data_IF_080051807594
#
_entry.id   IF_080051807594
#
_cell.length_a   1.000
_cell.length_b   1.000
_cell.length_c   1.000
_cell.angle_alpha   90.00
_cell.angle_beta   90.00
_cell.angle_gamma   90.00
#
_symmetry.space_group_name_H-M   'P 1'
#
loop_
_entity.id
_entity.type
_entity.pdbx_description
1 polymer ?
#
# COMPACT_ATOMS: atom_id res chain seq x y z
N UNK A 1 -21.69 37.59 -1.94
CA UNK A 1 -21.13 36.71 -1.07
C UNK A 1 -21.38 35.63 -2.19
N UNK A 2 -20.64 34.52 -1.76
CA UNK A 2 -20.23 33.12 -2.73
C UNK A 2 -20.56 32.61 -1.34
N UNK A 3 -20.01 31.44 -2.01
CA UNK A 3 -20.34 30.08 -1.33
C UNK A 3 -18.97 28.80 -1.70
N UNK A 4 -18.49 28.00 -0.59
CA UNK A 4 -17.90 26.99 -1.20
C UNK A 4 -18.47 25.68 -0.41
N UNK A 5 -18.36 24.20 -1.36
CA UNK A 5 -19.07 23.48 -1.02
C UNK A 5 -17.73 22.58 -1.10
N UNK A 6 -17.32 21.18 0.30
CA UNK A 6 -16.50 20.19 -0.20
C UNK A 6 -17.17 19.19 -0.50
N UNK A 7 -16.60 18.03 -1.34
CA UNK A 7 -17.59 17.20 -2.11
C UNK A 7 -16.38 15.98 -2.25
N UNK A 8 -17.29 14.65 -2.43
CA UNK A 8 -16.47 13.39 -2.76
C UNK A 8 -16.42 13.66 -4.41
N UNK A 9 -15.54 13.37 -5.15
CA UNK A 9 -15.16 13.09 -6.43
C UNK A 9 -16.13 11.88 -7.15
N UNK A 10 -16.22 10.75 -6.26
CA UNK A 10 -16.77 9.38 -6.63
C UNK A 10 -18.67 9.65 -6.65
N UNK A 11 -19.32 9.90 -5.89
CA UNK A 11 -20.79 10.10 -5.11
C UNK A 11 -21.08 11.70 -5.26
N UNK A 12 -20.42 12.44 -5.46
CA UNK A 12 -20.75 14.30 -4.92
C UNK A 12 -21.48 14.38 -3.76
N UNK A 13 -21.30 13.60 -2.93
CA UNK A 13 -21.86 13.65 -1.39
C UNK A 13 -21.22 14.59 -0.83
N UNK A 14 -21.83 15.41 0.15
CA UNK A 14 -21.13 16.31 1.16
C UNK A 14 -19.74 15.50 1.43
N UNK A 15 -18.44 16.62 1.85
CA UNK A 15 -16.95 15.32 2.18
C UNK A 15 -16.73 16.70 3.55
N UNK A 16 -17.41 16.32 4.93
CA UNK A 16 -16.51 17.21 5.94
C UNK A 16 -15.46 16.50 6.48
N UNK A 17 -14.75 17.24 6.75
CA UNK A 17 -13.43 17.28 8.09
C UNK A 17 -11.99 17.78 6.93
N UNK A 18 -12.06 18.04 5.81
CA UNK A 18 -10.86 18.62 5.17
C UNK A 18 -10.72 20.61 5.43
N UNK A 19 -9.34 20.54 6.06
CA UNK A 19 -9.37 22.28 6.18
C UNK A 19 -8.63 22.73 5.11
N UNK A 20 -10.10 24.02 4.49
CA UNK A 20 -9.89 24.22 3.46
C UNK A 20 -9.19 26.33 3.85
N UNK A 21 -8.47 26.70 2.73
CA UNK A 21 -8.26 28.15 3.21
C UNK A 21 -8.73 28.97 1.81
N UNK A 22 -8.75 30.36 2.04
CA UNK A 22 -8.81 31.28 0.55
C UNK A 22 -7.86 32.22 1.01
N UNK A 23 -6.62 32.64 -0.30
CA UNK A 23 -5.49 32.95 -0.20
C UNK A 23 -5.97 34.06 -1.13
N UNK A 24 -5.52 35.28 -1.01
CA UNK A 24 -5.00 36.13 -1.98
C UNK A 24 -4.14 36.03 -3.12
N UNK A 25 -3.73 36.93 -4.13
CA UNK A 25 -2.82 36.63 -5.09
C UNK A 25 -1.78 36.45 -4.84
N UNK A 26 -1.19 37.29 -3.64
CA UNK A 26 0.18 37.70 -2.88
C UNK A 26 0.96 36.03 -1.88
N UNK A 27 -0.37 35.12 -1.93
CA UNK A 27 -0.15 34.10 -1.08
C UNK A 27 -0.59 34.03 0.43
N UNK A 28 -1.36 35.38 0.99
CA UNK A 28 -1.58 35.76 2.16
C UNK A 28 -3.00 34.77 2.22
N UNK A 29 -2.84 34.26 3.33
CA UNK A 29 -4.67 33.56 4.09
C UNK A 29 -5.17 34.39 4.66
N UNK A 30 -6.66 34.57 3.61
CA UNK A 30 -7.88 35.34 3.94
C UNK A 30 -8.36 34.66 5.03
N UNK A 31 -8.86 33.71 4.85
CA UNK A 31 -9.73 32.82 6.01
C UNK A 31 -9.71 31.28 5.64
N UNK A 32 -9.74 30.25 6.38
CA UNK A 32 -9.77 28.95 6.33
C UNK A 32 -10.31 28.47 7.97
N UNK A 33 -11.16 27.77 7.47
CA UNK A 33 -11.96 26.57 8.21
C UNK A 33 -12.05 24.74 7.67
N UNK A 34 -12.71 24.23 8.39
CA UNK A 34 -12.80 23.07 8.33
C UNK A 34 -14.21 22.70 7.63
N UNK A 35 -14.23 21.91 6.69
CA UNK A 35 -15.54 21.38 5.54
C UNK A 35 -16.21 20.79 6.54
N UNK A 36 -17.86 21.27 6.28
CA UNK A 36 -18.92 20.34 7.12
C UNK A 36 -20.00 19.55 5.92
N UNK A 37 -21.27 19.37 6.30
CA UNK A 37 -21.98 18.74 5.32
C UNK A 37 -22.90 20.18 4.57
N UNK A 38 -22.82 21.12 4.95
CA UNK A 38 -22.97 22.25 4.94
C UNK A 38 -22.04 23.01 4.13
N UNK A 39 -22.26 24.09 2.90
CA UNK A 39 -21.68 24.96 2.14
C UNK A 39 -21.12 25.95 2.86
N UNK A 40 -20.07 26.41 2.97
CA UNK A 40 -19.23 27.38 3.92
C UNK A 40 -19.71 28.98 3.00
N UNK A 41 -20.26 29.87 4.01
CA UNK A 41 -20.50 31.11 3.28
C UNK A 41 -19.12 31.96 3.69
N UNK A 42 -18.65 32.48 2.61
CA UNK A 42 -17.68 33.49 2.86
C UNK A 42 -17.23 34.39 2.13
N UNK A 43 -17.14 35.77 3.70
CA UNK A 43 -17.70 37.30 3.04
C UNK A 43 -15.89 37.72 3.54
N UNK A 44 -15.66 38.78 2.71
CA UNK A 44 -14.81 39.70 3.21
C UNK A 44 -14.17 39.80 2.32
N UNK A 45 -14.32 38.95 1.25
CA UNK A 45 -13.50 39.03 -0.70
C UNK A 45 -13.65 40.57 -0.96
N UNK A 46 -12.93 41.11 -1.91
CA UNK A 46 -13.07 42.58 -2.81
C UNK A 46 -13.60 42.14 -3.84
N UNK A 47 -14.65 42.53 -5.15
CA UNK A 47 -14.76 42.49 -6.00
C UNK A 47 -13.78 43.40 -7.12
N UNK A 48 -13.01 42.57 -7.87
CA UNK A 48 -12.28 42.46 -9.09
C UNK A 48 -10.94 41.56 -8.73
N UNK A 49 -10.74 41.47 -7.50
CA UNK A 49 -9.90 40.64 -7.46
C UNK A 49 -9.70 39.10 -7.55
N UNK A 50 -8.55 38.65 -7.61
CA UNK A 50 -8.56 36.95 -8.05
C UNK A 50 -8.06 36.44 -6.59
N UNK A 51 -8.30 35.03 -6.43
CA UNK A 51 -8.01 34.24 -5.09
C UNK A 51 -8.19 33.20 -5.45
N UNK A 52 -7.23 32.26 -4.36
CA UNK A 52 -6.85 30.70 -4.91
C UNK A 52 -7.51 29.89 -3.45
N UNK A 53 -8.46 29.13 -4.02
CA UNK A 53 -8.67 28.01 -2.93
C UNK A 53 -8.06 26.93 -2.85
N UNK A 54 -7.42 26.68 -1.84
CA UNK A 54 -6.56 25.69 -1.65
C UNK A 54 -7.08 24.90 -0.75
N UNK A 55 -6.91 23.67 -0.46
CA UNK A 55 -6.84 22.15 0.54
C UNK A 55 -5.50 22.61 1.10
N UNK A 56 -5.62 22.26 2.93
CA UNK A 56 -4.16 22.67 3.70
C UNK A 56 -4.22 20.78 3.98
N UNK A 57 -5.48 20.40 3.59
CA UNK A 57 -5.37 18.93 4.92
C UNK A 57 -6.95 18.63 4.61
N UNK A 58 -6.68 17.35 3.69
CA UNK A 58 -7.38 16.39 3.16
C UNK A 58 -8.68 16.21 4.10
N UNK A 59 -9.70 15.59 3.78
CA UNK A 59 -10.23 14.59 4.57
C UNK A 59 -9.90 13.11 5.05
N UNK A 60 -9.74 12.23 6.01
CA UNK A 60 -9.21 11.16 6.25
C UNK A 60 -9.74 10.45 5.30
N UNK A 61 -9.19 9.54 4.64
CA UNK A 61 -9.09 8.52 3.02
C UNK A 61 -8.97 9.09 2.01
N UNK A 62 -8.71 10.72 1.96
CA UNK A 62 -9.14 11.02 0.51
C UNK A 62 -7.78 12.30 0.41
N UNK A 63 -7.40 12.15 -0.89
CA UNK A 63 -6.95 12.87 -1.24
C UNK A 63 -6.62 14.67 -1.52
N UNK A 64 -5.61 15.56 -1.72
CA UNK A 64 -5.77 16.82 -1.74
C UNK A 64 -6.31 17.02 -2.62
N UNK A 65 -7.05 17.66 -3.00
CA UNK A 65 -7.34 18.68 -4.48
C UNK A 65 -6.97 19.20 -4.61
N UNK A 66 -6.91 19.56 -6.23
CA UNK A 66 -5.99 20.89 -6.86
C UNK A 66 -6.54 22.07 -6.01
N UNK A 67 -5.38 23.29 -6.47
CA UNK A 67 -5.94 24.38 -6.05
C UNK A 67 -7.35 25.16 -7.27
N UNK A 68 -8.04 25.53 -6.70
CA UNK A 68 -9.14 26.66 -7.58
C UNK A 68 -8.66 28.16 -7.58
N UNK A 69 -8.41 28.89 -8.77
CA UNK A 69 -8.26 29.68 -8.49
C UNK A 69 -9.46 30.08 -9.50
N UNK A 70 -10.35 31.50 -8.77
CA UNK A 70 -11.42 31.88 -8.52
C UNK A 70 -11.74 33.74 -8.49
N UNK A 71 -12.31 34.22 -8.92
CA UNK A 71 -12.88 35.94 -8.83
C UNK A 71 -14.08 36.43 -8.96
N UNK A 72 -14.27 37.39 -8.44
CA UNK A 72 -15.55 38.04 -7.89
C UNK A 72 -15.46 38.87 -8.91
N UNK A 73 -17.11 39.11 -9.48
CA UNK A 73 -17.42 40.19 -10.19
C UNK A 73 -18.49 41.22 -9.63
N UNK A 74 -18.63 42.40 -9.55
CA UNK A 74 -19.71 42.83 -8.93
C UNK A 74 -21.38 43.50 -9.93
N UNK A 75 -21.93 42.39 -9.86
CA UNK A 75 -23.07 43.00 -10.63
C UNK A 75 -23.42 44.57 -10.56
N UNK A 76 -24.19 44.57 -11.78
CA UNK A 76 -24.89 45.54 -12.33
C UNK A 76 -26.24 45.57 -12.91
N UNK A 77 -26.98 46.36 -12.91
CA UNK A 77 -28.38 46.90 -12.94
C UNK A 77 -28.18 47.29 -14.78
N UNK A 78 -29.41 47.16 -15.18
CA UNK A 78 -29.74 47.73 -16.46
C UNK A 78 -29.38 48.98 -17.07
N UNK A 79 -28.90 50.30 -15.85
CA UNK A 79 -28.97 51.21 -15.96
C UNK A 79 -27.24 51.60 -15.31
N UNK A 80 -26.60 50.30 -15.06
CA UNK A 80 -25.04 50.39 -14.64
C UNK A 80 -25.02 50.67 -13.43
N UNK A 81 -25.96 50.70 -12.26
CA UNK A 81 -25.74 50.91 -11.27
C UNK A 81 -24.96 49.25 -10.38
N UNK A 82 -23.82 49.59 -9.57
CA UNK A 82 -23.60 48.50 -9.18
C UNK A 82 -25.07 47.44 -7.91
N UNK A 83 -24.68 46.50 -7.82
CA UNK A 83 -25.91 45.49 -6.49
C UNK A 83 -24.64 44.89 -5.56
N UNK A 84 -25.26 44.94 -4.76
CA UNK A 84 -24.82 44.01 -3.72
C UNK A 84 -24.34 42.13 -3.83
N UNK A 85 -24.75 42.44 -5.29
CA UNK A 85 -24.72 40.54 -5.60
C UNK A 85 -23.15 40.37 -6.43
N UNK A 86 -22.74 39.32 -6.20
CA UNK A 86 -21.82 39.10 -7.25
C UNK A 86 -21.73 37.94 -8.43
N UNK A 87 -21.14 37.90 -9.65
CA UNK A 87 -20.45 37.02 -10.07
C UNK A 87 -19.34 36.24 -9.25
N UNK A 88 -19.40 34.72 -9.93
CA UNK A 88 -17.86 34.22 -9.05
C UNK A 88 -17.54 33.56 -10.69
N UNK A 89 -16.56 33.80 -10.88
CA UNK A 89 -15.62 33.37 -12.50
C UNK A 89 -14.41 32.16 -11.41
N UNK A 90 -14.64 31.11 -12.25
CA UNK A 90 -13.22 29.99 -11.98
C UNK A 90 -12.22 29.79 -13.26
N UNK A 91 -11.06 29.86 -12.45
CA UNK A 91 -9.95 30.03 -13.67
C UNK A 91 -10.33 28.32 -14.51
N UNK A 92 -10.24 28.02 -15.72
CA UNK A 92 -9.72 26.54 -16.10
C UNK A 92 -9.04 26.78 -17.05
N UNK A 93 -8.21 25.55 -17.17
CA UNK A 93 -6.98 25.75 -18.31
C UNK A 93 -7.21 24.49 -19.47
N UNK A 94 -7.58 25.28 -20.41
CA UNK A 94 -7.83 24.54 -22.00
C UNK A 94 -6.14 24.22 -22.60
N UNK A 95 -6.24 22.82 -22.55
CA UNK A 95 -5.09 22.32 -23.50
C UNK A 95 -6.07 21.77 -24.93
N UNK A 96 -5.20 22.45 -26.02
CA UNK A 96 -5.66 21.48 -27.73
C UNK A 96 -4.07 21.46 -28.21
N UNK A 97 -3.99 20.49 -28.33
CA UNK A 97 -2.15 19.84 -28.93
C UNK A 97 -1.40 20.47 -27.95
N UNK A 98 -0.51 21.31 -28.53
CA UNK A 98 0.49 22.08 -28.03
C UNK A 98 0.23 23.64 -27.15
N UNK A 99 -0.80 24.38 -27.13
CA UNK A 99 -1.32 25.43 -26.61
C UNK A 99 -2.14 25.08 -25.18
N UNK A 100 -1.97 25.94 -24.40
CA UNK A 100 -2.40 25.98 -23.19
C UNK A 100 -2.97 28.04 -23.22
N UNK A 101 -4.40 27.72 -23.06
CA UNK A 101 -4.59 29.12 -22.40
C UNK A 101 -5.62 28.98 -21.37
N UNK A 102 -5.33 29.86 -20.62
CA UNK A 102 -6.50 30.04 -19.26
C UNK A 102 -7.99 30.50 -19.77
N UNK A 103 -9.22 30.68 -19.40
CA UNK A 103 -10.40 30.70 -19.83
C UNK A 103 -11.11 30.87 -18.41
N UNK A 104 -11.68 31.73 -17.77
CA UNK A 104 -12.84 31.99 -17.14
C UNK A 104 -14.04 31.69 -17.19
N UNK A 105 -14.79 30.73 -16.20
CA UNK A 105 -16.31 30.24 -16.63
C UNK A 105 -16.67 31.02 -15.35
N UNK A 106 -18.35 31.31 -15.51
CA UNK A 106 -18.99 31.39 -14.79
C UNK A 106 -19.55 30.11 -13.87
N UNK A 107 -19.86 30.59 -12.56
CA UNK A 107 -20.29 29.98 -11.51
C UNK A 107 -21.97 29.89 -11.63
N UNK A 108 -22.78 29.30 -11.71
CA UNK A 108 -24.47 29.51 -11.99
C UNK A 108 -24.83 30.49 -10.49
N UNK A 109 -24.45 29.53 -9.68
CA UNK A 109 -25.08 29.62 -7.88
C UNK A 109 -23.81 30.54 -7.29
N UNK A 110 -23.01 30.96 -7.52
CA UNK A 110 -21.77 31.73 -7.12
C UNK A 110 -21.31 30.20 -6.07
N UNK A 111 -21.33 29.21 -6.14
CA UNK A 111 -20.85 28.27 -5.47
C UNK A 111 -19.18 27.57 -5.78
N UNK A 112 -18.21 28.26 -5.15
CA UNK A 112 -17.02 26.80 -5.70
C UNK A 112 -17.50 25.34 -5.02
N UNK A 113 -17.21 24.39 -6.16
CA UNK A 113 -17.12 22.71 -5.83
C UNK A 113 -15.75 22.88 -5.61
N UNK A 114 -15.15 21.71 -4.62
CA UNK A 114 -13.86 21.17 -4.66
C UNK A 114 -13.97 20.08 -4.39
N UNK A 115 -13.57 19.17 -5.18
CA UNK A 115 -13.96 17.21 -5.07
C UNK A 115 -12.20 17.27 -4.60
N UNK A 116 -12.60 15.98 -3.84
CA UNK A 116 -11.39 14.79 -3.00
C UNK A 116 -11.33 13.73 -4.34
N UNK A 117 -10.36 13.14 -4.74
CA UNK A 117 -10.27 11.92 -4.96
C UNK A 117 -10.54 11.49 -3.80
N UNK A 118 -10.51 9.66 -3.55
CA UNK A 118 -10.24 8.63 -2.56
C UNK A 118 -9.20 8.12 -2.34
N UNK A 119 -7.93 8.07 -1.66
CA UNK A 119 -6.52 7.15 -1.24
C UNK A 119 -6.58 6.09 -1.55
N UNK A 120 -6.06 5.46 -2.77
CA UNK A 120 -6.14 4.06 -2.98
C UNK A 120 -4.47 3.11 -2.49
N UNK A 121 -4.55 1.94 -2.32
CA UNK A 121 -3.84 1.33 -1.98
C UNK A 121 -3.81 -0.13 -2.45
N UNK A 122 -2.68 -0.14 -2.87
CA UNK A 122 -2.26 -2.03 -3.47
C UNK A 122 -1.68 -2.72 -2.57
N UNK A 123 -1.59 -3.40 -2.57
CA UNK A 123 -0.14 -4.07 -1.34
C UNK A 123 -0.56 -5.65 -1.92
N UNK A 124 0.66 -6.35 -2.41
CA UNK A 124 1.55 -7.64 -3.13
C UNK A 124 2.06 -8.22 -2.26
N UNK A 125 2.03 -9.34 -1.67
CA UNK A 125 2.89 -10.56 -1.21
C UNK A 125 3.34 -11.11 -2.11
N UNK A 126 4.59 -10.96 -2.46
CA UNK A 126 5.41 -12.25 -3.33
C UNK A 126 6.18 -12.76 -3.42
N UNK A 127 6.44 -13.59 -3.99
CA UNK A 127 7.83 -15.03 -3.72
C UNK A 127 9.21 -14.17 -3.91
N UNK A 128 9.85 -13.78 -3.60
CA UNK A 128 11.47 -13.63 -3.75
C UNK A 128 11.70 -13.87 -5.21
N UNK A 129 11.81 -14.95 -5.49
CA UNK A 129 12.43 -15.64 -6.36
C UNK A 129 11.95 -15.69 -7.83
N UNK A 130 10.66 -16.10 -7.70
CA UNK A 130 9.58 -15.92 -9.18
C UNK A 130 8.82 -14.56 -9.17
N UNK A 131 8.82 -13.45 -8.23
CA UNK A 131 8.52 -12.51 -8.36
C UNK A 131 6.47 -11.86 -8.42
N UNK A 132 6.12 -13.65 -8.03
CA UNK A 132 4.70 -13.64 -8.97
C UNK A 132 4.26 -13.69 -7.05
N UNK A 133 2.57 -13.28 -7.51
CA UNK A 133 1.91 -13.40 -5.87
C UNK A 133 1.83 -14.42 -5.25
N UNK A 134 2.07 -14.46 -4.05
CA UNK A 134 2.20 -15.43 -2.81
C UNK A 134 0.92 -15.95 -2.32
N UNK A 135 0.18 -16.57 -2.42
CA UNK A 135 -1.49 -17.02 -1.78
C UNK A 135 -0.78 -17.85 -0.26
N UNK A 136 -1.38 -17.51 0.32
CA UNK A 136 -1.26 -18.23 1.83
C UNK A 136 -1.07 -17.78 3.54
N UNK A 137 -0.41 -16.40 2.83
CA UNK A 137 0.81 -15.44 3.97
C UNK A 137 -0.75 -14.88 4.86
N UNK A 138 -0.49 -14.79 6.02
CA UNK A 138 -1.30 -13.79 7.11
C UNK A 138 -0.98 -12.62 7.35
N UNK A 139 -1.54 -11.68 6.82
CA UNK A 139 -0.74 -9.97 7.01
C UNK A 139 -1.71 -9.35 7.63
N UNK A 140 -1.23 -8.45 8.38
CA UNK A 140 -2.04 -7.35 9.31
C UNK A 140 -1.35 -5.64 8.84
N UNK A 141 -2.37 -4.64 8.88
CA UNK A 141 -1.92 -3.69 8.98
C UNK A 141 -1.86 -2.95 10.31
N UNK A 142 -1.01 -2.10 10.98
CA UNK A 142 -1.65 -1.09 11.86
C UNK A 142 -0.98 0.06 11.51
N UNK A 143 -1.79 0.87 12.18
CA UNK A 143 -1.52 2.15 12.29
C UNK A 143 -0.34 2.90 13.14
N UNK A 144 0.18 4.16 13.34
CA UNK A 144 1.43 4.23 14.09
C UNK A 144 0.73 4.21 15.79
N UNK A 145 -0.16 4.05 16.18
CA UNK A 145 -0.66 3.95 17.69
C UNK A 145 -0.69 2.12 17.90
N UNK A 146 -0.26 1.51 17.01
CA UNK A 146 -0.67 -0.03 17.00
C UNK A 146 -1.61 -0.85 16.60
N UNK A 147 -3.13 0.01 16.28
CA UNK A 147 -4.13 -0.39 16.16
C UNK A 147 -4.76 -0.68 14.62
N UNK A 148 -5.05 -2.17 14.52
CA UNK A 148 -5.11 -3.02 13.49
C UNK A 148 -6.15 -2.20 12.82
N UNK A 149 -5.55 -2.19 11.08
CA UNK A 149 -6.58 -1.74 10.23
C UNK A 149 -7.31 -2.85 9.24
N UNK A 150 -6.34 -3.65 9.30
CA UNK A 150 -6.79 -4.55 8.10
C UNK A 150 -6.31 -5.53 8.74
N UNK A 151 -6.52 -6.96 8.23
CA UNK A 151 -6.15 -8.47 8.58
C UNK A 151 -6.44 -9.11 6.91
N UNK A 152 -5.83 -10.09 6.34
CA UNK A 152 -6.27 -10.61 5.68
C UNK A 152 -5.12 -11.78 4.94
N UNK A 153 -5.13 -12.89 4.33
CA UNK A 153 -4.90 -13.71 3.97
C UNK A 153 -4.57 -13.59 2.46
N UNK A 154 -3.35 -13.35 1.93
CA UNK A 154 -2.61 -13.38 0.87
C UNK A 154 -3.41 -14.61 -0.37
N UNK A 155 -3.61 -13.44 -1.70
CA UNK A 155 -4.14 -14.32 -2.70
C UNK A 155 -2.97 -14.47 -4.02
N UNK A 156 -3.71 -14.86 -4.78
CA UNK A 156 -2.44 -15.17 -6.18
C UNK A 156 -3.27 -13.43 -6.78
N UNK A 157 -3.60 -12.72 -6.50
CA UNK A 157 -3.58 -11.08 -6.78
C UNK A 157 -3.40 -10.06 -5.37
N UNK A 158 -2.88 -9.19 -5.91
CA UNK A 158 -2.33 -7.92 -4.56
C UNK A 158 -3.70 -7.50 -4.14
N UNK A 159 -3.52 -7.52 -2.69
CA UNK A 159 -5.08 -6.88 -1.67
C UNK A 159 -4.87 -5.31 -2.03
N UNK A 160 -6.42 -5.00 -2.70
CA UNK A 160 -6.55 -3.56 -2.68
C UNK A 160 -7.46 -2.92 -1.46
N UNK A 161 -7.37 -1.64 -1.37
CA UNK A 161 -7.85 -1.04 -0.10
C UNK A 161 -8.09 0.28 -0.38
N UNK A 162 -9.41 0.58 -0.69
CA UNK A 162 -9.32 2.35 -0.76
C UNK A 162 -9.97 3.06 0.50
N UNK A 163 -9.71 4.30 0.58
CA UNK A 163 -10.05 5.23 1.99
C UNK A 163 -9.11 5.10 3.18
N UNK A 164 -7.92 4.29 2.63
CA UNK A 164 -6.82 4.50 3.79
C UNK A 164 -6.54 6.19 4.26
N UNK A 165 -6.44 6.41 5.65
CA UNK A 165 -6.37 7.84 5.54
C UNK A 165 -4.67 8.37 5.56
N UNK A 166 -4.29 9.25 4.76
CA UNK A 166 -2.81 9.65 4.73
C UNK A 166 -1.87 9.71 6.26
N UNK A 167 -1.00 8.74 6.13
CA UNK A 167 -0.31 8.31 7.47
C UNK A 167 0.69 7.46 7.24
N UNK A 168 1.65 7.19 8.19
CA UNK A 168 2.16 5.75 8.72
C UNK A 168 1.53 4.64 8.76
N UNK A 169 2.24 3.70 8.37
CA UNK A 169 1.26 2.22 8.15
C UNK A 169 2.47 1.15 8.83
N UNK A 170 2.27 -0.16 9.54
CA UNK A 170 3.34 -1.04 9.58
C UNK A 170 2.51 -2.37 8.88
N UNK A 171 3.17 -2.96 7.98
CA UNK A 171 2.67 -3.76 7.22
C UNK A 171 3.49 -5.25 7.75
N UNK A 172 2.45 -6.32 8.38
CA UNK A 172 3.46 -7.18 9.30
C UNK A 172 2.76 -8.55 8.79
N UNK A 173 3.66 -9.79 8.80
CA UNK A 173 3.26 -10.80 8.23
C UNK A 173 3.14 -11.59 9.50
N UNK A 174 1.69 -12.21 9.73
CA UNK A 174 1.79 -13.35 11.09
C UNK A 174 2.00 -14.91 10.80
N UNK A 175 2.06 -15.03 9.83
CA UNK A 175 2.37 -16.57 9.05
C UNK A 175 2.75 -16.58 7.80
N UNK A 176 3.68 -16.92 7.51
CA UNK A 176 4.33 -17.67 5.92
C UNK A 176 3.50 -18.86 5.48
N UNK A 177 2.97 -18.51 3.65
CA UNK A 177 2.82 -20.10 3.79
C UNK A 177 4.07 -21.26 3.56
N UNK A 178 3.48 -22.83 3.96
CA UNK A 178 4.70 -23.40 4.42
C UNK A 178 5.52 -23.41 2.76
N UNK A 179 7.09 -23.89 3.45
CA UNK A 179 8.09 -23.79 2.87
C UNK A 179 8.31 -22.33 2.56
N UNK A 180 8.06 -21.17 3.21
CA UNK A 180 8.53 -20.18 3.25
C UNK A 180 8.86 -19.24 4.58
N UNK A 181 9.71 -18.56 4.54
CA UNK A 181 10.19 -17.56 6.25
C UNK A 181 9.50 -16.61 5.93
N UNK A 182 9.03 -16.41 7.12
CA UNK A 182 8.43 -14.92 7.57
C UNK A 182 9.12 -13.87 7.29
N UNK A 183 8.30 -12.93 6.75
CA UNK A 183 9.25 -12.06 6.07
C UNK A 183 9.78 -10.79 7.22
N UNK A 184 10.49 -9.90 7.35
CA UNK A 184 10.54 -9.12 8.19
C UNK A 184 9.03 -7.45 8.05
N UNK A 185 8.84 -6.92 9.05
CA UNK A 185 7.57 -5.96 9.19
C UNK A 185 8.25 -4.78 7.95
N UNK A 186 7.46 -4.18 7.75
CA UNK A 186 7.50 -3.59 6.49
C UNK A 186 7.26 -2.41 7.21
N UNK A 187 7.28 -0.68 7.19
CA UNK A 187 6.89 0.19 7.20
C UNK A 187 6.88 0.80 6.31
N UNK A 188 5.44 1.28 6.15
CA UNK A 188 5.26 2.23 4.30
C UNK A 188 4.09 3.43 5.02
N UNK A 189 3.98 4.57 4.30
CA UNK A 189 3.47 5.39 3.85
C UNK A 189 2.98 6.06 2.90
N UNK A 190 1.21 6.06 3.16
CA UNK A 190 -0.15 6.01 2.39
C UNK A 190 0.20 8.17 2.27
N UNK A 191 0.71 8.35 0.83
CA UNK A 191 0.39 9.82 0.61
C UNK A 191 -0.99 10.11 0.36
N UNK A 192 -1.45 11.88 0.90
CA UNK A 192 -2.76 12.07 0.25
C UNK A 192 -3.04 12.36 -1.14
N UNK A 193 -2.77 11.15 -2.19
CA UNK A 193 -3.12 11.65 -3.79
C UNK A 193 -4.05 10.28 -4.20
N UNK A 194 -4.42 10.65 -5.26
CA UNK A 194 -5.47 9.95 -5.55
C UNK A 194 -5.05 8.64 -6.76
N UNK A 195 -4.10 8.24 -6.65
CA UNK A 195 -3.14 7.63 -7.85
C UNK A 195 -3.42 6.25 -6.95
N UNK A 196 -2.84 5.13 -7.32
CA UNK A 196 -2.50 3.93 -7.00
C UNK A 196 -1.28 3.74 -6.07
N UNK A 197 -1.54 3.65 -4.92
CA UNK A 197 -0.17 3.77 -4.32
C UNK A 197 0.43 2.02 -4.28
N UNK A 198 1.80 1.38 -4.64
CA UNK A 198 1.59 0.14 -4.43
C UNK A 198 2.88 -0.25 -3.49
N UNK A 199 2.58 -1.47 -2.66
CA UNK A 199 3.88 -1.54 -1.52
C UNK A 199 3.98 -3.23 -1.83
N UNK A 200 4.81 -3.50 -1.59
CA UNK A 200 5.47 -4.99 -2.23
C UNK A 200 6.14 -5.33 -0.97
N UNK A 201 5.80 -6.96 -0.61
CA UNK A 201 6.48 -7.53 0.70
C UNK A 201 6.73 -8.68 0.08
N UNK A 202 8.00 -9.23 0.62
CA UNK A 202 8.75 -10.65 0.03
C UNK A 202 8.87 -11.57 0.64
N UNK A 203 8.55 -13.11 0.51
CA UNK A 203 9.08 -13.81 0.80
C UNK A 203 10.21 -14.68 0.16
N UNK A 204 11.59 -15.16 1.21
CA UNK A 204 11.93 -16.29 0.69
C UNK A 204 11.82 -17.52 1.26
N UNK A 205 11.94 -18.47 -0.01
CA UNK A 205 12.22 -20.05 0.64
C UNK A 205 13.19 -20.57 1.87
N UNK A 206 12.29 -21.78 2.28
CA UNK A 206 12.64 -22.20 3.33
C UNK A 206 13.94 -22.84 2.76
N UNK A 207 15.70 -23.10 2.77
CA UNK A 207 16.50 -23.79 1.84
C UNK A 207 17.49 -24.54 3.17
N UNK A 208 17.40 -26.48 2.84
CA UNK A 208 18.07 -27.14 3.82
C UNK A 208 18.75 -27.80 3.15
N UNK A 209 19.90 -27.74 3.75
CA UNK A 209 20.96 -28.35 3.10
C UNK A 209 21.89 -29.57 3.84
N UNK A 210 21.39 -30.71 3.43
CA UNK A 210 22.00 -32.32 3.74
C UNK A 210 23.11 -32.65 3.39
N UNK A 211 24.31 -33.08 4.06
CA UNK A 211 25.32 -33.88 3.72
C UNK A 211 25.54 -35.02 4.43
N UNK A 212 25.54 -36.28 3.36
CA UNK A 212 26.21 -37.52 4.04
C UNK A 212 27.67 -37.68 3.91
N UNK A 213 28.48 -38.02 4.63
CA UNK A 213 30.01 -37.96 5.24
C UNK A 213 30.11 -38.93 5.83
N UNK A 214 31.43 -39.40 5.42
CA UNK A 214 32.32 -40.45 5.75
C UNK A 214 33.41 -40.06 6.88
N UNK A 215 32.33 -40.64 7.80
CA UNK A 215 33.46 -40.10 9.74
C UNK A 215 34.62 -40.17 9.76
N UNK A 216 35.41 -40.45 9.19
CA UNK A 216 36.76 -40.82 8.60
C UNK A 216 37.55 -39.98 7.89
N UNK A 217 37.01 -39.65 6.88
CA UNK A 217 37.36 -38.34 5.75
C UNK A 217 36.73 -37.00 6.19
N UNK A 218 35.83 -36.93 6.55
CA UNK A 218 34.80 -35.86 6.22
C UNK A 218 34.68 -35.75 5.11
N UNK A 219 34.31 -36.53 3.85
CA UNK A 219 34.49 -36.48 2.83
C UNK A 219 32.67 -36.54 2.26
N UNK A 220 31.98 -36.45 1.54
CA UNK A 220 30.81 -36.69 0.50
C UNK A 220 30.71 -38.23 0.43
N UNK A 221 30.03 -38.90 1.22
CA UNK A 221 29.99 -40.31 0.76
C UNK A 221 28.78 -40.64 0.16
N UNK A 222 28.83 -41.22 -1.30
CA UNK A 222 27.47 -41.52 -2.45
C UNK A 222 27.34 -43.02 -2.40
N UNK A 223 26.02 -43.20 -2.76
CA UNK A 223 25.76 -44.05 -2.74
C UNK A 223 24.52 -44.72 -1.31
N UNK A 224 24.91 -43.81 -0.26
CA UNK A 224 23.30 -44.10 0.80
C UNK A 224 21.89 -43.72 0.20
N UNK A 225 20.60 -44.89 0.45
CA UNK A 225 19.85 -44.07 0.30
C UNK A 225 19.17 -43.53 1.39
N UNK A 226 18.57 -42.15 1.62
CA UNK A 226 18.26 -41.57 2.33
C UNK A 226 16.39 -41.01 2.27
N UNK A 227 15.99 -40.87 3.22
CA UNK A 227 14.70 -40.52 3.41
C UNK A 227 14.54 -39.06 4.69
N UNK A 228 14.24 -38.45 4.32
CA UNK A 228 13.09 -37.69 5.09
C UNK A 228 11.67 -37.77 5.92
N UNK A 229 11.16 -37.71 6.93
CA UNK A 229 10.03 -37.96 7.52
C UNK A 229 9.51 -36.91 8.55
N UNK A 230 8.02 -36.39 8.15
CA UNK A 230 7.61 -35.05 8.92
C UNK A 230 7.32 -35.76 10.34
N UNK A 231 7.22 -35.21 11.43
CA UNK A 231 6.29 -35.81 13.20
C UNK A 231 5.34 -36.87 12.64
N UNK A 232 4.62 -36.78 11.83
CA UNK A 232 3.57 -37.84 11.47
C UNK A 232 3.78 -39.24 11.16
N UNK A 233 5.25 -39.11 10.21
CA UNK A 233 5.64 -40.43 9.25
C UNK A 233 5.65 -40.41 8.13
N UNK A 234 5.08 -38.74 7.47
CA UNK A 234 4.92 -38.50 6.18
C UNK A 234 6.49 -38.59 5.23
N UNK A 235 6.88 -39.33 4.01
CA UNK A 235 7.79 -38.75 3.76
C UNK A 235 7.32 -38.09 2.79
N UNK A 236 8.56 -37.21 3.07
CA UNK A 236 8.46 -35.68 2.53
C UNK A 236 9.78 -35.61 1.37
N UNK A 237 10.71 -36.43 1.64
CA UNK A 237 11.91 -36.42 0.70
C UNK A 237 12.95 -37.76 0.35
N UNK A 238 13.18 -38.18 -0.47
CA UNK A 238 14.06 -39.93 -0.66
C UNK A 238 14.83 -39.35 -1.92
N UNK A 239 16.41 -39.76 -1.49
CA UNK A 239 17.33 -39.87 -2.61
C UNK A 239 18.36 -41.10 -2.12
N UNK A 240 19.39 -40.48 -3.18
CA UNK A 240 20.54 -41.69 -2.92
C UNK A 240 21.50 -40.41 -3.34
N UNK A 241 22.42 -40.92 -1.71
CA UNK A 241 23.65 -39.49 -1.74
C UNK A 241 24.81 -39.61 -2.70
N UNK A 242 25.14 -38.45 -2.93
CA UNK A 242 25.77 -38.16 -4.20
C UNK A 242 27.23 -37.52 -3.74
N UNK A 243 28.57 -36.91 -4.44
CA UNK A 243 29.71 -36.49 -3.93
C UNK A 243 29.21 -34.89 -3.66
N UNK A 244 28.63 -34.86 -3.28
CA UNK A 244 27.80 -33.25 -2.65
C UNK A 244 26.89 -33.29 -2.46
N UNK A 245 26.42 -32.38 -1.51
CA UNK A 245 24.99 -32.27 -0.62
C UNK A 245 23.96 -31.99 -1.04
N UNK A 246 23.36 -32.65 -0.49
CA UNK A 246 21.70 -32.39 -1.40
C UNK A 246 20.76 -31.56 -0.95
N UNK A 247 19.98 -30.54 -1.63
CA UNK A 247 19.37 -29.63 -1.39
C UNK A 247 18.08 -29.60 -1.29
N UNK A 248 17.24 -29.35 -0.20
CA UNK A 248 15.65 -29.26 -0.04
C UNK A 248 15.24 -27.83 -0.10
N UNK A 249 14.46 -27.58 -0.87
CA UNK A 249 13.87 -26.11 -1.10
C UNK A 249 12.53 -26.06 -1.26
N UNK A 250 12.28 -25.65 -0.43
CA UNK A 250 10.76 -24.74 0.25
C UNK A 250 10.24 -26.19 1.41
N UNK A 251 10.92 -26.53 1.88
CA UNK A 251 10.74 -27.39 3.53
C UNK A 251 9.99 -26.69 4.70
N UNK A 252 8.39 -26.86 4.35
CA UNK A 252 7.83 -26.50 6.13
C UNK A 252 8.74 -26.52 7.03
N UNK A 253 8.78 -25.23 7.99
CA UNK A 253 9.24 -25.49 9.12
C UNK A 253 8.67 -26.12 9.86
N UNK A 254 9.31 -27.23 10.58
CA UNK A 254 8.68 -28.59 11.52
C UNK A 254 10.07 -28.98 12.31
N UNK A 255 9.23 -29.91 12.64
CA UNK A 255 10.37 -31.17 12.61
C UNK A 255 10.23 -32.51 12.15
N UNK A 256 11.82 -33.22 11.85
CA UNK A 256 11.98 -33.97 10.94
C UNK A 256 13.02 -35.26 11.27
N UNK A 257 12.63 -36.07 10.91
CA UNK A 257 13.60 -37.34 11.24
C UNK A 257 14.08 -37.95 9.42
N UNK A 258 15.51 -37.95 9.70
CA UNK A 258 16.18 -38.45 8.54
C UNK A 258 16.63 -39.50 8.76
N UNK A 259 16.61 -40.30 8.38
CA UNK A 259 16.82 -41.84 8.03
C UNK A 259 17.92 -42.40 7.16
N UNK A 260 18.38 -43.19 7.30
CA UNK A 260 19.64 -43.87 6.14
C UNK A 260 18.89 -45.36 6.07
N UNK A 261 18.44 -45.98 4.94
CA UNK A 261 17.41 -46.56 4.80
C UNK A 261 18.47 -48.15 4.07
N UNK A 262 19.71 -47.39 3.49
CA UNK A 262 20.40 -48.73 2.39
C UNK A 262 22.03 -47.99 2.96
N UNK A 263 23.01 -48.03 3.24
CA UNK A 263 24.42 -47.80 3.90
C UNK A 263 24.98 -48.04 2.10
N UNK A 264 26.05 -47.18 2.02
CA UNK A 264 27.10 -48.24 0.66
C UNK A 264 27.81 -49.18 0.85
N UNK A 265 28.23 -49.57 0.07
CA UNK A 265 28.94 -50.93 0.23
C UNK A 265 30.18 -50.61 1.36
N UNK A 266 30.03 -51.68 2.41
CA UNK A 266 31.23 -51.31 3.02
C UNK A 266 31.08 -50.53 4.32
N UNK A 267 29.94 -49.91 4.39
CA UNK A 267 29.92 -49.16 5.27
C UNK A 267 28.65 -49.35 6.35
N UNK A 268 28.18 -49.45 7.81
CA UNK A 268 27.04 -49.52 8.66
C UNK A 268 26.14 -48.25 8.63
N UNK A 269 24.69 -48.72 8.24
CA UNK A 269 23.39 -47.61 8.48
C UNK A 269 23.89 -46.75 9.73
N UNK A 270 23.55 -45.58 9.48
CA UNK A 270 23.69 -44.73 10.60
C UNK A 270 22.41 -44.64 11.33
N UNK A 271 22.50 -44.21 12.31
CA UNK A 271 21.29 -43.65 13.55
C UNK A 271 20.43 -42.66 12.71
N UNK A 272 19.07 -42.91 12.75
CA UNK A 272 18.36 -41.63 12.98
C UNK A 272 18.40 -40.29 13.60
N UNK A 273 18.83 -39.10 12.59
CA UNK A 273 18.69 -38.30 12.85
C UNK A 273 17.32 -37.15 13.27
N UNK A 274 17.37 -36.58 14.29
CA UNK A 274 16.07 -35.45 14.45
C UNK A 274 16.55 -34.08 14.23
N UNK A 275 15.85 -33.52 13.64
CA UNK A 275 15.97 -32.11 13.43
C UNK A 275 14.66 -31.45 13.24
N UNK A 276 15.17 -29.84 13.15
CA UNK A 276 14.18 -28.87 13.18
C UNK A 276 14.33 -28.11 12.41
N UNK A 277 13.38 -27.68 10.95
CA UNK A 277 13.71 -26.61 9.83
C UNK A 277 12.93 -25.36 10.70
N UNK A 278 13.79 -24.15 10.70
CA UNK A 278 13.17 -22.68 11.07
C UNK A 278 12.63 -22.17 10.25
N UNK A 279 11.53 -21.16 10.68
CA UNK A 279 10.65 -20.20 9.35
C UNK A 279 11.93 -19.23 8.97
N UNK A 280 13.33 -19.27 8.62
CA UNK A 280 14.03 -18.63 8.14
C UNK A 280 14.64 -18.75 6.92
N UNK A 281 14.76 -17.78 6.03
CA UNK A 281 15.12 -17.90 4.26
C UNK A 281 17.14 -18.14 4.42
N UNK A 282 17.92 -18.58 5.81
CA UNK A 282 19.10 -18.94 5.60
C UNK A 282 19.00 -20.16 5.49
N UNK A 283 20.34 -20.67 4.79
CA UNK A 283 20.56 -21.93 4.39
C UNK A 283 20.78 -22.76 5.83
N UNK A 284 19.84 -23.63 5.92
CA UNK A 284 20.21 -24.55 7.20
C UNK A 284 20.35 -25.59 6.80
#
# INVERSE_FOLDING_TARGET
EMWVSKRDLTNDEKLPGATLAIKDMDGNTVTTWVSTDEPHRVTGLHFGESYTLTEIRAADGYALADNITFRLIQKSDEDGNHLEECEVYYLTTKNILFWKWDDWKLLDDATVIMQDDITKVQISKKDLTTNEELPGAELIITDEKGSEIDRWISTDAPHYMERLPAGKYTLTEVTAPDGYAIAERMEFEVLPNGEVQTFEMFDDTIKVKISKVDITTNEELPGAELVIKDKDGTEIDRWISTNGPHYVEKMPAGDYTLTEITAPNGYKVAESIDFTVLPTGEMQ
#
